data_IF_546267801260
#
_entry.id   IF_546267801260
#
_cell.length_a   1.000
_cell.length_b   1.000
_cell.length_c   1.000
_cell.angle_alpha   90.00
_cell.angle_beta   90.00
_cell.angle_gamma   90.00
#
_symmetry.space_group_name_H-M   'P 1'
#
loop_
_entity.id
_entity.type
_entity.pdbx_description
1 polymer ?
#
# COMPACT_ATOMS: atom_id res chain seq x y z
N UNK A 1 -13.38 -13.89 13.86
CA UNK A 1 -12.33 -14.29 14.25
C UNK A 1 -11.32 -13.85 14.81
N UNK A 2 -10.40 -13.79 15.53
CA UNK A 2 -9.36 -12.84 16.53
C UNK A 2 -7.57 -13.42 16.43
N UNK A 3 -6.88 -12.98 16.10
CA UNK A 3 -5.44 -13.71 16.45
C UNK A 3 -4.89 -13.59 14.94
N UNK A 4 -3.38 -14.02 15.07
CA UNK A 4 -2.43 -14.32 13.74
C UNK A 4 -3.32 -15.20 13.20
N UNK A 5 -3.19 -14.62 11.68
CA UNK A 5 -4.25 -15.92 11.27
C UNK A 5 -3.62 -15.52 9.18
N UNK A 6 -3.76 -16.31 8.29
CA UNK A 6 -3.69 -16.29 6.96
C UNK A 6 -5.18 -15.18 6.52
N UNK A 7 -4.35 -14.18 5.75
CA UNK A 7 -5.19 -13.17 4.60
C UNK A 7 -5.21 -12.86 3.08
N UNK A 8 -6.22 -13.05 2.82
CA UNK A 8 -5.75 -12.87 1.23
C UNK A 8 -6.54 -11.78 1.13
N UNK A 9 -6.26 -10.85 0.07
CA UNK A 9 -7.06 -9.56 -0.24
C UNK A 9 -7.38 -9.90 -2.18
N UNK A 10 -8.44 -9.06 -1.69
CA UNK A 10 -9.03 -8.79 -3.00
C UNK A 10 -7.84 -8.03 -4.37
N UNK A 11 -8.26 -7.90 -5.30
CA UNK A 11 -7.61 -7.03 -6.22
C UNK A 11 -8.07 -5.13 -5.80
N UNK A 12 -7.64 -4.40 -6.54
CA UNK A 12 -7.89 -3.06 -6.32
C UNK A 12 -8.12 -1.88 -5.34
N UNK A 13 -9.08 -1.96 -4.67
CA UNK A 13 -9.06 -1.22 -3.21
C UNK A 13 -7.96 -1.22 -2.20
N UNK A 14 -8.29 -2.31 -2.11
CA UNK A 14 -7.88 -3.09 -0.93
C UNK A 14 -5.81 -2.68 -0.52
N UNK A 15 -5.53 -2.17 -2.03
CA UNK A 15 -3.97 -1.67 -2.11
C UNK A 15 -4.20 -0.21 -1.28
N UNK A 16 -5.27 0.04 -0.85
CA UNK A 16 -4.88 1.07 0.01
C UNK A 16 -4.03 1.07 1.25
N UNK A 17 -3.96 -0.51 1.66
CA UNK A 17 -2.92 -1.17 2.82
C UNK A 17 -1.47 -0.70 2.18
N UNK A 18 -1.45 -0.98 0.85
CA UNK A 18 0.09 -0.41 0.08
C UNK A 18 0.44 0.98 0.76
N UNK A 19 -0.68 1.96 0.17
CA UNK A 19 -0.86 3.21 0.39
C UNK A 19 -0.08 3.25 1.70
N UNK A 20 -0.81 3.07 3.03
CA UNK A 20 -0.72 3.40 4.35
C UNK A 20 0.59 2.48 4.63
N UNK A 21 0.85 1.38 4.84
CA UNK A 21 1.89 0.45 5.40
C UNK A 21 3.09 0.86 4.43
N UNK A 22 3.08 1.17 3.26
CA UNK A 22 4.47 1.29 2.48
C UNK A 22 4.83 2.89 1.92
N UNK A 23 3.73 3.25 1.68
CA UNK A 23 3.47 4.80 0.69
C UNK A 23 3.98 5.40 1.36
N UNK A 24 3.40 6.00 2.22
CA UNK A 24 3.76 6.96 3.29
C UNK A 24 5.21 6.92 3.87
N UNK A 25 5.46 5.88 4.12
CA UNK A 25 7.24 5.39 4.73
C UNK A 25 7.95 5.72 3.71
N UNK A 26 7.61 5.85 2.00
CA UNK A 26 9.03 5.50 1.05
C UNK A 26 8.42 7.37 0.67
N UNK A 27 7.83 8.16 1.34
CA UNK A 27 7.91 10.13 0.93
C UNK A 27 8.88 10.46 1.61
N UNK A 28 10.06 11.21 0.45
CA UNK A 28 11.12 11.79 -0.01
C UNK A 28 11.40 12.79 1.77
N UNK A 29 10.95 13.41 2.22
CA UNK A 29 10.76 14.17 3.25
C UNK A 29 10.93 13.62 5.01
N UNK A 30 10.25 12.20 4.72
CA UNK A 30 10.42 11.76 6.00
C UNK A 30 11.36 10.68 6.08
N UNK A 31 12.00 10.23 4.81
CA UNK A 31 13.42 9.66 4.25
C UNK A 31 14.61 10.45 4.90
N UNK A 32 14.38 11.61 4.16
CA UNK A 32 15.30 12.95 4.98
C UNK A 32 15.12 13.20 6.56
N UNK A 33 14.13 12.91 6.92
CA UNK A 33 14.36 13.63 8.54
C UNK A 33 14.84 12.32 9.07
N UNK A 34 14.66 11.31 8.81
CA UNK A 34 15.13 9.65 9.84
C UNK A 34 13.99 9.44 10.03
N UNK A 35 12.91 10.12 9.66
CA UNK A 35 11.82 9.28 10.82
C UNK A 35 10.85 8.22 10.07
N UNK A 36 11.15 7.65 8.85
CA UNK A 36 10.74 6.41 8.20
C UNK A 36 10.90 5.24 8.98
N UNK A 37 10.62 4.10 8.94
CA UNK A 37 10.97 3.06 9.20
C UNK A 37 11.78 2.02 8.19
N UNK A 38 11.75 2.93 6.67
CA UNK A 38 12.56 2.93 5.76
C UNK A 38 13.98 3.38 5.41
N UNK A 39 14.26 4.24 6.25
CA UNK A 39 15.37 5.32 6.01
C UNK A 39 16.49 4.64 5.95
N UNK A 40 17.28 5.07 4.61
CA UNK A 40 18.83 4.38 5.17
C UNK A 40 18.92 2.99 3.98
N UNK A 41 17.70 2.64 4.20
CA UNK A 41 17.74 0.82 4.04
C UNK A 41 17.06 1.00 1.55
N UNK A 42 17.85 1.62 1.13
CA UNK A 42 17.92 1.81 -0.03
C UNK A 42 18.66 0.34 -0.40
N UNK A 43 18.20 -0.53 -1.51
CA UNK A 43 19.42 -1.76 -1.46
C UNK A 43 18.90 -3.00 -0.44
N UNK A 44 18.06 -2.73 0.45
CA UNK A 44 17.71 -3.71 1.12
C UNK A 44 16.64 -4.65 0.79
N UNK A 45 16.47 -5.74 1.61
CA UNK A 45 15.02 -6.29 1.49
C UNK A 45 14.30 -6.39 1.63
N UNK A 46 13.06 -5.80 1.90
CA UNK A 46 12.03 -5.39 2.68
C UNK A 46 10.46 -5.95 1.90
N UNK A 47 10.63 -7.16 1.68
CA UNK A 47 9.57 -7.52 0.67
C UNK A 47 10.09 -8.95 0.62
N UNK A 48 8.92 -9.74 0.55
CA UNK A 48 9.52 -11.23 -0.47
C UNK A 48 9.67 -10.65 -2.21
N UNK A 49 10.50 -11.67 -2.69
CA UNK A 49 10.46 -11.55 -3.97
C UNK A 49 9.33 -11.17 -5.20
N UNK A 50 8.64 -11.47 -4.63
CA UNK A 50 6.92 -11.52 -5.85
C UNK A 50 6.73 -10.09 -5.46
N UNK A 51 6.87 -9.13 -4.62
CA UNK A 51 6.55 -7.78 -4.62
C UNK A 51 7.07 -6.78 -5.61
N UNK A 52 6.78 -6.26 -6.50
CA UNK A 52 7.19 -5.18 -6.96
C UNK A 52 6.30 -4.19 -7.29
N UNK A 53 6.32 -2.67 -6.11
CA UNK A 53 5.94 -1.83 -5.64
C UNK A 53 5.87 -0.63 -6.69
N UNK A 54 5.32 0.04 -7.12
CA UNK A 54 5.40 1.72 -7.92
C UNK A 54 4.47 2.33 -7.52
N UNK A 55 4.73 3.22 -8.07
CA UNK A 55 4.01 4.68 -8.23
C UNK A 55 4.20 5.64 -9.07
N UNK A 56 3.27 5.53 -10.00
CA UNK A 56 2.86 5.89 -11.42
C UNK A 56 2.07 7.17 -11.37
N UNK A 57 2.60 8.21 -11.87
CA UNK A 57 1.73 9.56 -12.51
C UNK A 57 1.46 9.55 -13.63
N UNK A 58 1.88 8.69 -14.54
CA UNK A 58 1.20 8.60 -15.73
C UNK A 58 0.32 8.00 -16.14
N UNK A 59 -0.28 7.38 -15.53
CA UNK A 59 -1.29 6.21 -15.79
C UNK A 59 -2.70 7.06 -16.45
N UNK A 60 -3.17 7.48 -17.60
CA UNK A 60 -4.11 8.05 -18.32
C UNK A 60 -5.68 7.79 -17.64
N UNK A 61 -6.01 8.80 -17.12
CA UNK A 61 -7.41 8.82 -16.37
C UNK A 61 -7.81 8.55 -15.19
N UNK A 62 -6.73 8.76 -14.34
CA UNK A 62 -6.70 8.07 -12.72
C UNK A 62 -6.58 9.14 -12.59
N UNK A 63 -6.83 8.79 -10.70
CA UNK A 63 -7.24 9.96 -9.92
C UNK A 63 -6.26 10.77 -9.42
N UNK A 64 -5.32 9.33 -9.51
CA UNK A 64 -4.15 10.45 -9.04
C UNK A 64 -3.37 10.58 -10.03
N UNK A 65 -3.21 10.75 -11.17
CA UNK A 65 -2.05 11.24 -11.91
C UNK A 65 -2.22 12.54 -12.95
N UNK A 66 -0.95 13.33 -12.87
CA UNK A 66 -0.70 14.53 -13.38
C UNK A 66 -0.21 14.59 -14.45
N UNK A 67 0.28 15.48 -15.63
CA UNK A 67 1.04 15.61 -16.05
C UNK A 67 2.43 16.56 -16.00
N UNK A 68 2.32 17.22 -15.03
CA UNK A 68 3.54 17.34 -14.24
C UNK A 68 2.80 17.90 -12.78
N UNK A 69 3.97 17.90 -12.13
CA UNK A 69 3.89 17.90 -10.40
C UNK A 69 3.63 19.39 -9.84
N UNK A 70 2.66 19.93 -8.92
CA UNK A 70 2.74 20.81 -8.35
C UNK A 70 4.36 21.98 -8.50
N UNK A 71 5.04 21.90 -8.77
CA UNK A 71 6.57 22.24 -8.89
C UNK A 71 6.86 22.19 -10.43
N UNK A 72 6.41 21.95 -11.25
CA UNK A 72 6.53 21.86 -12.64
C UNK A 72 7.29 20.86 -13.50
N UNK A 73 7.47 19.60 -12.22
CA UNK A 73 8.31 18.19 -12.96
C UNK A 73 7.63 17.30 -13.31
N UNK A 74 7.56 16.76 -14.49
CA UNK A 74 6.86 15.87 -15.30
C UNK A 74 6.71 14.32 -14.26
N UNK A 75 5.42 14.12 -13.89
CA UNK A 75 5.37 13.10 -13.75
C UNK A 75 5.77 11.64 -14.11
N UNK A 76 6.44 10.55 -13.35
CA UNK A 76 6.62 8.96 -14.02
C UNK A 76 6.16 8.23 -13.27
N UNK A 77 6.93 7.45 -13.84
CA UNK A 77 6.83 6.00 -13.24
C UNK A 77 7.70 5.49 -12.40
N UNK A 78 7.83 5.79 -10.77
CA UNK A 78 8.33 5.55 -9.93
C UNK A 78 8.78 3.90 -9.03
N UNK A 79 9.61 3.09 -9.32
CA UNK A 79 9.87 1.65 -9.50
C UNK A 79 10.38 1.64 -7.41
N UNK A 80 9.22 1.78 -6.65
CA UNK A 80 9.92 1.72 -4.85
C UNK A 80 10.60 0.56 -4.51
N UNK A 81 9.74 -0.54 -4.37
CA UNK A 81 10.31 -1.91 -4.38
C UNK A 81 10.52 -2.88 -5.37
N UNK A 82 11.18 -2.91 -5.59
CA UNK A 82 11.41 -4.05 -7.08
C UNK A 82 11.93 -5.44 -6.63
N UNK A 83 11.39 -6.79 -7.13
CA UNK A 83 11.77 -8.03 -6.55
C UNK A 83 12.06 -7.54 -4.99
N UNK A 84 11.27 -7.24 -4.13
CA UNK A 84 11.30 -7.34 -2.49
C UNK A 84 12.47 -6.19 -2.32
N UNK A 85 13.47 -5.82 -2.75
CA UNK A 85 14.30 -5.01 -2.62
C UNK A 85 13.67 -3.09 -3.04
N UNK A 86 13.94 -2.43 -2.08
CA UNK A 86 14.05 -1.22 -1.81
C UNK A 86 14.74 -0.45 -2.95
N UNK A 87 14.11 0.42 -3.95
CA UNK A 87 15.14 1.21 -4.92
C UNK A 87 15.10 2.37 -4.82
N UNK A 88 14.19 3.28 -4.25
CA UNK A 88 14.27 4.63 -4.51
C UNK A 88 12.88 5.29 -3.28
N UNK A 89 12.54 5.98 -3.18
CA UNK A 89 11.81 7.04 -2.39
C UNK A 89 10.95 8.13 -3.49
N UNK A 90 9.80 8.64 -3.45
CA UNK A 90 8.89 9.44 -3.81
C UNK A 90 9.57 10.75 -3.61
N UNK A 91 9.81 11.50 -4.31
CA UNK A 91 10.88 12.83 -4.29
C UNK A 91 10.28 14.18 -4.69
N UNK A 92 9.89 15.13 -3.99
CA UNK A 92 9.80 16.87 -4.53
C UNK A 92 11.05 17.37 -4.57
N UNK A 93 11.38 18.29 -5.46
CA UNK A 93 12.49 18.84 -5.33
C UNK A 93 13.33 19.57 -4.20
N UNK A 94 12.67 19.88 -3.35
CA UNK A 94 13.54 20.26 -1.97
C UNK A 94 14.12 19.04 -1.52
N UNK A 95 13.54 17.65 -1.04
CA UNK A 95 13.79 16.56 -0.77
C UNK A 95 14.91 16.22 -1.44
N UNK A 96 14.60 15.75 -2.64
CA UNK A 96 15.83 15.45 -3.94
C UNK A 96 16.94 16.00 -3.55
N UNK A 97 17.16 17.55 -3.87
CA UNK A 97 17.98 18.17 -3.91
C UNK A 97 19.02 18.36 -2.66
N UNK A 98 18.53 17.91 -1.12
CA UNK A 98 18.96 17.60 0.15
C UNK A 98 19.22 16.05 0.18
N UNK A 99 18.77 15.41 -0.66
CA UNK A 99 19.64 13.71 -0.35
C UNK A 99 20.03 13.65 -1.39
N UNK A 100 20.63 14.56 -2.52
CA UNK A 100 21.82 14.65 -3.68
C UNK A 100 20.96 13.67 -4.97
N UNK A 101 19.59 13.45 -4.96
CA UNK A 101 18.92 12.70 -5.70
C UNK A 101 18.14 13.97 -7.31
N UNK A 102 17.21 13.07 -7.67
CA UNK A 102 16.31 14.00 -8.76
C UNK A 102 15.04 13.78 -7.82
N UNK A 103 14.15 14.77 -8.33
CA UNK A 103 12.95 14.60 -7.96
C UNK A 103 11.81 13.63 -8.93
N UNK A 104 10.86 12.83 -8.55
CA UNK A 104 10.28 12.25 -9.00
C UNK A 104 8.80 12.74 -9.92
N UNK A 105 8.81 14.00 -9.49
CA UNK A 105 7.17 14.63 -10.08
C UNK A 105 6.29 14.31 -8.98
N UNK A 106 6.56 13.89 -7.46
CA UNK A 106 5.82 13.61 -6.67
C UNK A 106 5.86 15.16 -5.64
N UNK A 107 5.73 16.01 -5.87
CA UNK A 107 5.96 17.74 -5.29
C UNK A 107 4.78 18.26 -5.34
N UNK A 108 3.43 17.68 -4.90
CA UNK A 108 2.30 17.68 -4.87
C UNK A 108 1.31 18.24 -3.74
N UNK A 109 0.76 19.73 -4.12
CA UNK A 109 -0.16 20.28 -3.18
C UNK A 109 -1.72 20.51 -3.06
N UNK A 110 -2.31 20.48 -1.87
CA UNK A 110 -3.80 20.70 -2.03
C UNK A 110 -4.37 22.02 -3.10
N UNK A 111 -3.50 23.04 -3.14
CA UNK A 111 -4.04 23.98 -3.24
C UNK A 111 -3.02 25.61 -3.50
N UNK A 112 -3.19 26.50 -4.42
CA UNK A 112 -2.05 27.49 -4.35
C UNK A 112 -1.45 28.01 -2.85
N UNK A 113 -2.44 27.88 -2.07
CA UNK A 113 -1.78 28.13 -0.37
C UNK A 113 -1.27 27.27 0.14
N UNK A 114 -0.95 26.33 -0.07
CA UNK A 114 0.07 25.03 0.42
C UNK A 114 1.34 25.17 0.14
N UNK A 115 2.31 24.65 0.33
CA UNK A 115 3.82 24.45 -0.26
C UNK A 115 3.72 22.59 0.30
N UNK A 116 4.43 22.34 -1.39
CA UNK A 116 4.25 21.05 -2.36
C UNK A 116 5.14 20.25 -0.84
N UNK A 117 4.30 19.24 -1.55
CA UNK A 117 5.51 18.05 -0.72
C UNK A 117 5.51 17.00 -1.37
N UNK A 118 6.71 15.83 -0.98
CA UNK A 118 6.58 14.28 -1.65
C UNK A 118 5.04 13.86 -1.13
N UNK A 119 4.25 13.82 -2.39
CA UNK A 119 2.81 12.64 -2.40
C UNK A 119 3.13 11.72 -2.75
N UNK A 120 2.25 10.60 -2.75
CA UNK A 120 1.80 9.50 -3.66
C UNK A 120 0.92 9.70 -4.96
N UNK A 121 1.06 9.24 -6.16
CA UNK A 121 -0.13 9.61 -6.80
C UNK A 121 -1.00 8.28 -6.99
N UNK A 122 -0.74 7.53 -8.09
CA UNK A 122 -0.97 5.72 -7.86
C UNK A 122 -0.58 4.97 -7.22
N UNK A 123 -0.40 4.41 -6.25
CA UNK A 123 0.84 3.29 -5.65
C UNK A 123 0.15 2.36 -6.07
N UNK A 124 1.12 1.40 -6.43
CA UNK A 124 0.30 -0.21 -6.92
C UNK A 124 1.36 -1.39 -6.78
N UNK A 125 0.76 -2.57 -6.49
CA UNK A 125 2.03 -3.74 -6.82
C UNK A 125 1.66 -4.26 -7.89
N UNK A 126 2.70 -4.51 -8.81
CA UNK A 126 2.68 -5.19 -9.85
C UNK A 126 2.14 -6.55 -9.83
N UNK A 127 1.42 -7.16 -11.20
CA UNK A 127 0.89 -8.53 -10.98
C UNK A 127 1.93 -9.96 -10.97
N UNK A 128 1.30 -10.74 -10.20
CA UNK A 128 2.82 -11.68 -9.71
C UNK A 128 2.21 -12.78 -10.76
N UNK A 129 2.54 -14.32 -10.23
CA UNK A 129 2.64 -15.11 -11.17
C UNK A 129 1.39 -15.98 -11.20
N UNK A 130 0.99 -15.76 -9.74
CA UNK A 130 -0.59 -16.92 -9.59
C UNK A 130 -1.74 -16.82 -9.84
N UNK A 131 -2.47 -17.72 -10.49
CA UNK A 131 -4.00 -17.76 -10.14
C UNK A 131 -4.39 -17.04 -9.07
N UNK A 132 -5.81 -16.43 -8.67
CA UNK A 132 -6.36 -16.44 -7.83
C UNK A 132 -7.18 -16.63 -6.87
N UNK A 133 -7.54 -17.92 -7.85
CA UNK A 133 -8.30 -19.06 -7.65
C UNK A 133 -7.41 -20.22 -6.21
N UNK A 134 -6.03 -20.46 -7.03
CA UNK A 134 -5.05 -20.96 -6.57
C UNK A 134 -4.86 -20.69 -5.11
N UNK A 135 -4.57 -19.07 -4.98
CA UNK A 135 -4.31 -18.61 -3.69
C UNK A 135 -5.46 -18.67 -2.53
N UNK A 136 -6.81 -18.69 -3.28
CA UNK A 136 -7.81 -19.03 -2.37
C UNK A 136 -7.52 -20.41 -1.67
N UNK A 137 -7.22 -21.68 -2.74
CA UNK A 137 -7.15 -23.00 -2.58
C UNK A 137 -6.49 -22.93 -1.63
N UNK A 138 -5.50 -22.20 -1.88
CA UNK A 138 -4.20 -22.67 -0.63
C UNK A 138 -4.24 -22.17 0.91
N UNK A 139 -5.40 -21.99 1.52
CA UNK A 139 -5.67 -21.61 2.34
C UNK A 139 -6.58 -22.31 3.07
N UNK A 140 -6.21 -22.97 4.51
CA UNK A 140 -7.10 -23.84 5.18
C UNK A 140 -7.43 -23.14 6.46
N UNK A 141 -7.20 -22.03 6.72
CA UNK A 141 -7.96 -21.06 7.62
C UNK A 141 -7.20 -20.00 7.71
N UNK A 142 -8.39 -19.12 7.24
CA UNK A 142 -8.26 -17.80 6.79
C UNK A 142 -9.07 -16.66 6.60
N UNK A 143 -8.86 -15.29 6.65
CA UNK A 143 -9.85 -14.71 5.90
C UNK A 143 -9.22 -13.76 4.77
N UNK A 144 -10.88 -14.14 3.96
CA UNK A 144 -11.16 -13.12 2.49
C UNK A 144 -11.30 -11.41 3.11
N UNK A 145 -10.54 -10.64 2.79
CA UNK A 145 -10.72 -9.12 2.72
C UNK A 145 -11.07 -8.74 1.58
N UNK A 146 -12.06 -8.12 1.44
CA UNK A 146 -12.63 -7.67 0.14
C UNK A 146 -12.73 -5.92 0.17
N UNK A 147 -12.88 -5.38 1.03
CA UNK A 147 -13.39 -4.11 0.88
C UNK A 147 -12.93 -3.01 2.49
N UNK A 148 -12.76 -2.09 2.37
CA UNK A 148 -12.12 -1.25 3.86
C UNK A 148 -12.58 -0.29 4.30
N UNK A 149 -13.18 0.17 4.93
CA UNK A 149 -13.98 1.41 5.60
C UNK A 149 -13.09 2.49 5.41
N UNK A 150 -11.52 2.23 6.18
CA UNK A 150 -10.67 3.37 6.74
C UNK A 150 -9.60 2.82 7.20
N UNK A 151 -8.19 3.42 7.48
CA UNK A 151 -7.06 2.90 7.58
C UNK A 151 -6.38 3.80 8.32
N UNK A 152 -5.12 3.65 9.14
CA UNK A 152 -4.84 4.77 9.72
C UNK A 152 -2.96 3.96 9.74
N UNK A 153 -1.93 4.74 9.64
CA UNK A 153 -0.45 4.48 9.87
C UNK A 153 -0.13 5.54 11.29
N UNK A 154 1.43 4.91 12.05
CA UNK A 154 2.15 5.41 12.08
C UNK A 154 3.31 5.43 11.37
N UNK A 155 3.41 6.46 10.86
CA UNK A 155 4.41 6.38 10.02
C UNK A 155 6.18 6.17 10.51
N UNK A 156 6.44 6.55 11.48
CA UNK A 156 7.24 6.60 12.60
C UNK A 156 7.60 4.91 12.91
N UNK A 157 6.48 3.99 13.80
CA UNK A 157 6.83 2.80 13.98
C UNK A 157 6.10 2.28 12.44
N UNK A 158 5.50 2.15 11.43
CA UNK A 158 5.38 1.51 10.96
C UNK A 158 3.82 0.72 10.83
N UNK A 159 3.33 0.91 12.22
CA UNK A 159 2.31 0.30 12.19
C UNK A 159 1.14 0.59 11.50
N UNK A 160 0.22 -0.09 11.35
CA UNK A 160 -1.29 0.15 10.58
C UNK A 160 -2.43 -0.64 11.30
N UNK A 161 -3.05 -0.04 11.38
CA UNK A 161 -4.95 -0.52 11.52
C UNK A 161 -5.78 -0.07 10.56
N UNK A 162 -6.40 -1.35 10.04
CA UNK A 162 -7.39 -1.27 9.08
C UNK A 162 -8.82 -2.25 9.21
N UNK A 163 -9.89 -1.45 8.81
CA UNK A 163 -10.99 -2.28 9.10
C UNK A 163 -11.84 -2.73 8.03
N UNK A 164 -12.22 -3.84 7.89
CA UNK A 164 -12.60 -4.49 6.65
C UNK A 164 -14.15 -4.35 6.82
N UNK A 165 -14.67 -3.27 5.31
CA UNK A 165 -16.07 -3.61 5.92
C UNK A 165 -16.53 -4.43 5.18
N UNK A 166 -16.10 -5.56 4.65
CA UNK A 166 -16.51 -6.82 4.04
C UNK A 166 -15.51 -7.98 3.94
N UNK A 167 -15.76 -8.88 4.38
CA UNK A 167 -14.68 -10.21 4.76
C UNK A 167 -15.52 -11.34 5.12
N UNK A 168 -14.79 -12.42 4.16
CA UNK A 168 -15.36 -13.82 4.62
C UNK A 168 -14.60 -15.05 4.94
N UNK A 169 -14.82 -15.70 6.10
CA UNK A 169 -13.89 -17.13 6.10
C UNK A 169 -13.08 -17.79 5.03
N UNK A 170 -12.20 -17.68 5.12
CA UNK A 170 -11.30 -19.37 4.40
C UNK A 170 -11.57 -20.24 4.95
N UNK A 171 -11.99 -21.42 4.83
CA UNK A 171 -11.81 -22.64 5.53
C UNK A 171 -11.47 -24.20 4.01
N UNK A 172 -10.58 -24.58 4.62
CA UNK A 172 -10.25 -25.52 3.63
C UNK A 172 -10.48 -25.13 1.93
N UNK A 173 -9.87 -23.82 1.78
CA UNK A 173 -9.43 -23.79 0.47
C UNK A 173 -11.18 -23.15 -0.10
N UNK A 174 -11.80 -22.68 0.67
CA UNK A 174 -13.28 -22.61 0.50
C UNK A 174 -13.67 -20.91 1.05
N UNK A 175 -14.36 -19.97 0.39
CA UNK A 175 -15.13 -18.96 0.88
C UNK A 175 -15.97 -19.55 1.33
N UNK A 176 -15.94 -18.91 2.72
CA UNK A 176 -17.39 -19.54 3.78
C UNK A 176 -18.67 -18.03 4.42
N UNK A 177 -18.84 -18.47 5.57
CA UNK A 177 -19.47 -17.52 6.18
C UNK A 177 -18.87 -15.84 6.01
N UNK A 178 -19.58 -14.56 5.95
CA UNK A 178 -19.34 -13.43 5.86
C UNK A 178 -18.96 -13.17 7.27
N UNK A 179 -17.67 -11.95 7.79
CA UNK A 179 -17.31 -11.53 8.90
C UNK A 179 -17.55 -10.36 9.14
N UNK A 180 -18.12 -10.22 10.47
CA UNK A 180 -18.33 -9.11 10.93
C UNK A 180 -17.15 -7.99 11.97
N UNK A 181 -16.66 -6.90 11.26
CA UNK A 181 -15.84 -5.81 12.43
C UNK A 181 -14.31 -6.38 12.09
N UNK A 182 -13.89 -6.90 11.42
CA UNK A 182 -12.49 -7.35 11.50
C UNK A 182 -11.56 -6.01 11.00
N UNK A 183 -10.24 -6.60 12.27
CA UNK A 183 -9.83 -5.02 11.85
C UNK A 183 -8.28 -6.05 11.58
N UNK A 184 -7.76 -5.76 10.30
CA UNK A 184 -6.16 -6.02 10.23
C UNK A 184 -5.42 -4.94 11.07
N UNK A 185 -4.95 -5.72 11.39
CA UNK A 185 -3.01 -4.64 12.29
C UNK A 185 -2.06 -5.70 11.97
N UNK A 186 -0.95 -4.55 11.38
CA UNK A 186 0.09 -4.84 10.96
C UNK A 186 1.09 -4.03 11.38
N UNK A 187 2.56 -4.11 10.57
CA UNK A 187 3.54 -3.15 10.58
C UNK A 187 3.83 -3.02 9.24
N UNK A 188 4.29 -1.66 8.29
CA UNK A 188 4.82 -1.85 7.35
C UNK A 188 6.21 -2.54 6.97
N UNK A 189 7.04 -2.62 7.47
CA UNK A 189 8.67 -3.06 7.71
C UNK A 189 8.62 -4.31 7.43
N UNK A 190 7.33 -5.19 7.73
CA UNK A 190 6.90 -6.38 7.48
C UNK A 190 6.03 -7.13 7.20
N UNK A 191 5.34 -6.20 6.63
CA UNK A 191 4.00 -7.56 6.02
C UNK A 191 4.35 -8.08 4.90
N UNK A 192 4.60 -6.71 3.74
CA UNK A 192 5.40 -7.27 2.77
C UNK A 192 6.42 -8.60 2.80
N UNK A 193 7.11 -8.62 3.54
CA UNK A 193 7.87 -9.97 4.12
C UNK A 193 6.85 -10.94 4.43
N UNK A 194 6.02 -11.18 4.35
CA UNK A 194 5.17 -11.97 4.82
C UNK A 194 3.94 -12.14 3.67
N UNK A 195 4.10 -11.77 2.69
CA UNK A 195 3.82 -11.90 1.18
C UNK A 195 4.12 -13.32 0.99
N UNK A 196 3.13 -14.34 0.67
CA UNK A 196 3.31 -15.98 0.39
C UNK A 196 2.99 -16.09 -1.43
N UNK A 197 1.74 -15.28 -1.38
CA UNK A 197 1.05 -15.46 -3.34
C UNK A 197 0.79 -13.87 -3.52
N UNK A 198 1.09 -14.07 -4.87
CA UNK A 198 0.56 -12.73 -5.57
C UNK A 198 -0.12 -12.95 -6.70
N UNK A 199 -1.12 -12.39 -6.92
CA UNK A 199 -2.15 -13.32 -8.05
C UNK A 199 -2.03 -12.28 -9.52
N UNK A 200 -2.61 -12.20 -10.40
CA UNK A 200 -2.12 -11.99 -12.06
C UNK A 200 -3.11 -11.19 -12.25
N UNK A 201 -4.09 -10.93 -11.46
CA UNK A 201 -5.27 -9.94 -11.38
C UNK A 201 -5.05 -8.42 -11.12
N UNK A 202 -4.02 -7.84 -11.41
CA UNK A 202 -4.27 -6.44 -10.81
C UNK A 202 -5.52 -5.74 -11.25
N UNK A 203 -5.84 -5.02 -10.31
CA UNK A 203 -6.72 -4.22 -10.88
C UNK A 203 -6.59 -2.99 -10.03
N UNK A 204 -6.92 -1.62 -10.65
CA UNK A 204 -6.53 -0.11 -9.60
C UNK A 204 -8.37 -0.03 -8.82
N UNK A 205 -7.69 0.88 -7.72
CA UNK A 205 -9.15 1.18 -7.22
C UNK A 205 -9.90 2.29 -8.14
N UNK A 206 -11.01 2.62 -8.06
CA UNK A 206 -12.85 2.71 -9.17
C UNK A 206 -12.65 4.63 -9.03
N UNK A 207 -11.33 4.72 -8.65
CA UNK A 207 -11.01 6.69 -8.17
C UNK A 207 -11.57 7.45 -6.79
N UNK A 208 -11.73 6.52 -6.05
CA UNK A 208 -11.84 7.04 -4.82
C UNK A 208 -10.97 7.66 -3.56
N UNK A 209 -9.91 7.58 -4.15
CA UNK A 209 -8.96 7.56 -2.92
C UNK A 209 -8.46 8.98 -2.79
N UNK A 210 -8.23 9.56 -1.41
CA UNK A 210 -7.46 10.92 -0.81
C UNK A 210 -6.96 10.93 -0.02
N UNK A 211 -5.62 11.35 0.04
CA UNK A 211 -4.81 11.38 1.15
C UNK A 211 -4.63 12.46 1.91
N UNK A 212 -4.18 12.14 3.23
CA UNK A 212 -4.14 13.31 4.13
C UNK A 212 -2.57 13.49 4.04
N UNK A 213 -1.77 14.92 4.01
CA UNK A 213 -0.92 14.83 4.94
C UNK A 213 -0.33 16.26 5.59
N UNK A 214 0.00 16.37 6.51
CA UNK A 214 0.18 17.74 7.23
C UNK A 214 -1.12 18.41 6.97
N UNK A 215 -2.20 18.28 7.29
CA UNK A 215 -2.68 19.24 6.93
C UNK A 215 -3.65 19.63 5.79
N UNK A 216 -3.21 18.94 4.98
CA UNK A 216 -3.72 18.93 3.20
C UNK A 216 -4.14 17.28 2.29
N UNK A 217 -5.11 17.74 1.63
CA UNK A 217 -5.41 15.94 1.01
C UNK A 217 -5.03 16.76 -0.38
N UNK A 218 -4.73 15.41 -1.46
CA UNK A 218 -4.58 15.22 -2.66
C UNK A 218 -5.51 13.64 -3.00
N UNK A 219 -5.64 14.05 -4.03
CA UNK A 219 -6.12 12.73 -4.79
C UNK A 219 -5.23 11.69 -5.12
N UNK A 220 -5.34 10.05 -5.25
CA UNK A 220 -4.33 9.42 -5.29
C UNK A 220 -5.39 7.92 -5.80
N UNK A 221 -4.47 7.38 -6.11
CA UNK A 221 -4.90 5.73 -6.53
C UNK A 221 -4.27 4.91 -6.17
N UNK A 222 -4.56 3.92 -5.85
CA UNK A 222 -4.11 2.87 -5.29
C UNK A 222 -4.71 1.60 -5.93
N UNK A 223 -3.90 0.33 -5.93
CA UNK A 223 -3.90 -0.55 -6.68
C UNK A 223 -3.23 -1.97 -5.85
N UNK A 224 -3.63 -3.08 -6.23
CA UNK A 224 -2.99 -4.43 -6.15
C UNK A 224 -3.79 -5.87 -7.52
N UNK A 225 -2.83 -6.71 -7.26
CA UNK A 225 -3.19 -7.94 -7.68
C UNK A 225 -3.88 -8.82 -6.40
N UNK A 226 -4.41 -9.92 -6.44
CA UNK A 226 -5.24 -10.47 -5.19
C UNK A 226 -3.62 -11.02 -4.64
N UNK A 227 -3.48 -10.73 -2.82
CA UNK A 227 -2.50 -11.34 -2.20
C UNK A 227 -2.73 -12.38 -0.92
N UNK A 228 -2.33 -13.24 -0.71
CA UNK A 228 -1.84 -13.78 -0.05
C UNK A 228 -0.77 -13.40 0.92
N UNK A 229 -1.16 -13.06 2.24
CA UNK A 229 -0.37 -12.40 3.32
C UNK A 229 -0.48 -13.41 5.15
N UNK A 230 0.86 -14.48 4.97
CA UNK A 230 1.03 -15.28 5.79
C UNK A 230 1.14 -14.65 7.61
N UNK A 231 0.16 -14.78 8.47
CA UNK A 231 0.49 -14.06 9.78
C UNK A 231 0.30 -13.21 9.79
N UNK A 232 -1.06 -11.94 9.82
CA UNK A 232 -1.29 -11.24 9.97
C UNK A 232 -2.28 -10.92 11.07
N UNK A 233 -2.21 -9.84 12.10
CA UNK A 233 -2.98 -10.22 13.21
C UNK A 233 -4.69 -9.57 12.85
N UNK A 234 -5.54 -10.15 13.01
CA UNK A 234 -6.98 -9.64 12.70
C UNK A 234 -7.22 -9.83 14.18
N UNK A 235 -7.96 -8.79 14.71
CA UNK A 235 -9.14 -8.15 15.89
C UNK A 235 -10.38 -8.53 15.48
N UNK A 236 -11.38 -8.38 16.47
CA UNK A 236 -12.63 -8.57 16.31
C UNK A 236 -12.88 -8.88 17.57
N UNK A 237 -14.27 -8.37 17.55
CA UNK A 237 -15.32 -8.92 19.16
C UNK A 237 -14.99 -10.05 18.83
N UNK A 238 -14.94 -11.11 19.27
CA UNK A 238 -14.70 -12.40 19.87
C UNK A 238 -15.89 -12.71 20.08
N UNK A 239 -17.23 -13.57 19.18
CA UNK A 239 -18.06 -13.87 19.83
C UNK A 239 -17.82 -15.46 20.06
N UNK A 240 -17.67 -15.29 21.65
CA UNK A 240 -18.05 -16.64 22.45
C UNK A 240 -18.96 -17.08 22.28
N UNK A 241 -19.77 -18.42 21.34
CA UNK A 241 -20.26 -19.36 21.26
C UNK A 241 -19.84 -20.59 21.80
#
# INVERSE_FOLDING_TARGET
PAGEMVVVLVPGWPGVLLHEAIGHGLEGDFNRKGTSVFTGRIGEKVATDLCTVVDDGTLEGRRGSLNIDDEGTPTSKTVLIENGRLRGYMQDRLNARLMGTTSTGNGRRQSFAHLPLPRMTNTYMLPGPHHPGEIIESVQRGIYACNFGGGQVDITSGKFVFSASEAYLIENGKLGAPIRDATLVGDGATVLSRVSMVGNDLELDSGVGVCGKEGQSVPVGVGQPTLRIDGLTVGGTGGEE
#
